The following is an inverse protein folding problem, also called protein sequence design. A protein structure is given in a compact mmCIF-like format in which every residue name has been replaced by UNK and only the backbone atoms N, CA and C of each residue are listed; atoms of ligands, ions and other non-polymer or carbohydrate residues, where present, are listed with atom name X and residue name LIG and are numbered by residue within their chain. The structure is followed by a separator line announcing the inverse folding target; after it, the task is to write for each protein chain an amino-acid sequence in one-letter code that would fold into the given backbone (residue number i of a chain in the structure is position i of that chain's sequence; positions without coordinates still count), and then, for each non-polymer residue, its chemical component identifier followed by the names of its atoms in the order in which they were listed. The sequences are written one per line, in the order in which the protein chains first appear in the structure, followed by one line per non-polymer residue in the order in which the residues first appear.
data_IF_369673451427
#
_entry.id   IF_369673451427
#
_cell.length_a   1.000
_cell.length_b   1.000
_cell.length_c   1.000
_cell.angle_alpha   90.00
_cell.angle_beta   90.00
_cell.angle_gamma   90.00
#
_symmetry.space_group_name_H-M   'P 1'
#
loop_
_entity.id
_entity.type
_entity.pdbx_description
1 polymer ?
#
# COMPACT_ATOMS: atom_id res chain seq x y z
N UNK A 1 11.64 -13.88 -7.25
CA UNK A 1 10.63 -13.26 -7.57
C UNK A 1 10.09 -12.25 -6.22
N UNK A 2 10.64 -11.23 -5.69
CA UNK A 2 9.70 -11.02 -4.69
C UNK A 2 9.03 -9.33 -5.25
N UNK A 3 8.80 -8.95 -6.76
CA UNK A 3 8.52 -7.85 -7.34
C UNK A 3 6.97 -7.78 -6.95
N UNK A 4 6.27 -8.53 -6.29
CA UNK A 4 4.93 -8.01 -6.78
C UNK A 4 3.92 -6.94 -5.61
N UNK A 5 4.54 -7.33 -4.19
CA UNK A 5 4.04 -6.54 -2.74
C UNK A 5 4.93 -5.59 -2.73
N UNK A 6 6.23 -4.97 -2.32
CA UNK A 6 7.01 -4.00 -2.27
C UNK A 6 6.53 -2.79 -3.26
N UNK A 7 6.22 -2.94 -4.69
CA UNK A 7 5.84 -2.47 -5.56
C UNK A 7 4.50 -1.57 -5.09
N UNK A 8 3.13 -3.04 -4.65
CA UNK A 8 1.89 -2.34 -4.22
C UNK A 8 2.33 -1.52 -3.02
N UNK A 9 3.16 -1.87 -1.85
CA UNK A 9 3.28 -0.64 -0.87
C UNK A 9 3.95 0.62 -1.38
N UNK A 10 4.86 0.47 -2.29
CA UNK A 10 5.60 2.13 -2.68
C UNK A 10 4.55 2.63 -3.07
N UNK A 11 3.21 2.33 -4.20
CA UNK A 11 2.24 2.57 -5.14
C UNK A 11 1.33 3.29 -3.76
N UNK A 12 1.04 2.64 -2.91
CA UNK A 12 0.01 2.88 -1.62
C UNK A 12 0.23 4.38 -0.94
N UNK A 13 1.76 4.59 -0.24
CA UNK A 13 2.35 5.43 -0.18
C UNK A 13 2.48 6.76 -0.95
N UNK A 14 2.46 6.35 -2.19
CA UNK A 14 2.63 7.39 -3.26
C UNK A 14 1.37 7.93 -3.96
N UNK A 15 -0.16 6.99 -3.43
CA UNK A 15 -1.90 7.21 -3.17
C UNK A 15 -1.84 8.13 -1.98
N UNK A 16 -1.56 7.46 -0.72
CA UNK A 16 -1.67 7.97 0.04
C UNK A 16 -1.47 9.37 0.28
N UNK A 17 0.39 10.11 -0.30
CA UNK A 17 0.64 11.09 -0.19
C UNK A 17 -0.15 12.11 -0.98
N UNK A 18 -0.78 11.78 -2.63
CA UNK A 18 -1.32 12.30 -3.77
C UNK A 18 -2.28 12.43 -3.28
N UNK A 19 -3.61 11.46 -2.71
CA UNK A 19 -4.82 11.46 -2.67
C UNK A 19 -5.54 12.52 -1.55
N UNK A 20 -4.78 11.98 -0.56
CA UNK A 20 -4.93 12.35 1.07
C UNK A 20 -3.78 13.43 1.49
N UNK A 21 -2.97 14.00 0.72
CA UNK A 21 -1.90 14.65 1.42
C UNK A 21 -1.02 14.18 2.81
N UNK A 22 -1.16 12.88 3.12
CA UNK A 22 -0.57 11.85 4.02
C UNK A 22 0.52 11.25 3.66
N UNK A 23 1.69 11.94 4.52
CA UNK A 23 3.04 11.21 4.47
C UNK A 23 3.14 10.26 5.35
N UNK A 24 3.23 8.99 5.02
CA UNK A 24 3.58 7.75 5.84
C UNK A 24 5.23 7.94 6.86
N UNK A 25 4.88 7.63 7.98
CA UNK A 25 6.07 7.73 8.50
C UNK A 25 7.51 6.95 7.84
N UNK A 26 8.33 7.59 8.14
CA UNK A 26 9.52 6.54 7.54
C UNK A 26 10.02 5.79 8.56
N UNK A 27 9.59 5.78 9.96
CA UNK A 27 9.65 4.70 10.73
C UNK A 27 8.60 2.92 10.42
N UNK A 28 7.48 3.51 10.01
CA UNK A 28 6.77 2.52 9.63
C UNK A 28 6.82 1.92 7.84
N UNK A 29 7.56 2.96 7.02
CA UNK A 29 8.04 2.65 5.69
C UNK A 29 9.21 1.81 6.20
N UNK A 30 10.16 2.01 6.96
CA UNK A 30 11.12 0.93 7.20
C UNK A 30 10.67 -0.07 8.03
N UNK A 31 9.94 -0.14 8.92
CA UNK A 31 9.12 -1.19 9.46
C UNK A 31 8.77 -2.41 8.57
N UNK A 32 7.84 -1.86 7.27
CA UNK A 32 7.27 -2.51 6.50
C UNK A 32 8.13 -2.74 5.50
N UNK A 33 9.36 -2.13 4.95
CA UNK A 33 10.01 -2.48 4.23
C UNK A 33 10.93 -3.90 5.10
N UNK A 34 11.35 -3.98 6.07
CA UNK A 34 12.14 -5.00 6.87
C UNK A 34 11.07 -5.58 7.39
N UNK A 35 10.05 -5.84 7.67
CA UNK A 35 8.78 -6.83 8.39
C UNK A 35 7.77 -7.25 7.52
N UNK A 36 7.49 -6.57 6.16
CA UNK A 36 6.95 -7.10 5.24
C UNK A 36 5.09 -6.57 5.62
N UNK A 37 4.84 -5.67 6.44
CA UNK A 37 3.88 -4.92 6.85
C UNK A 37 4.26 -3.61 7.70
N UNK A 38 2.66 -2.79 7.83
CA UNK A 38 3.22 -1.43 9.24
C UNK A 38 2.93 -1.65 10.23
N UNK A 39 2.06 -2.75 10.39
CA UNK A 39 1.82 -3.35 12.10
C UNK A 39 1.05 -1.83 12.90
N UNK A 40 0.14 -1.52 11.93
CA UNK A 40 -0.92 -0.11 12.22
C UNK A 40 -1.88 -0.29 11.10
N UNK A 41 -2.94 0.52 11.74
CA UNK A 41 -3.89 0.76 10.79
C UNK A 41 -3.80 1.18 9.54
N UNK A 42 -2.80 1.24 8.96
CA UNK A 42 -2.16 1.31 7.47
C UNK A 42 -1.99 -0.48 6.85
N UNK A 43 -2.07 -1.38 7.48
CA UNK A 43 -2.61 -2.73 6.66
C UNK A 43 -3.81 -2.76 6.61
N UNK A 44 -4.78 -2.16 7.17
CA UNK A 44 -6.16 -2.37 6.92
C UNK A 44 -6.42 -1.48 6.00
N UNK A 45 -5.82 -0.16 5.63
CA UNK A 45 -6.39 0.33 5.17
C UNK A 45 -5.33 0.09 2.94
N UNK A 46 -4.24 -0.37 3.48
CA UNK A 46 -3.58 -1.03 2.24
C UNK A 46 -4.50 -2.37 1.80
N UNK A 47 -4.59 -2.77 2.69
CA UNK A 47 -5.52 -4.20 2.40
C UNK A 47 -6.88 -3.75 1.09
N UNK A 48 -7.42 -2.76 1.74
CA UNK A 48 -8.88 -2.52 1.04
C UNK A 48 -8.34 -1.68 0.05
N UNK A 49 -7.06 -0.94 -0.15
CA UNK A 49 -6.78 -0.01 -1.53
C UNK A 49 -6.60 -0.98 -2.40
N UNK A 50 -5.82 -2.35 -1.72
CA UNK A 50 -4.96 -2.88 -2.59
C UNK A 50 -5.83 -4.18 -3.43
N UNK A 51 -7.23 -4.14 -2.43
CA UNK A 51 -8.81 -5.34 -3.16
C UNK A 51 -9.13 -4.50 -4.32
N UNK A 52 -9.66 -3.02 -3.74
CA UNK A 52 -9.62 -2.20 -4.79
C UNK A 52 -9.52 -1.72 -6.44
N UNK A 53 -7.71 -2.19 -5.68
CA UNK A 53 -6.94 -2.00 -7.19
C UNK A 53 -6.95 -3.08 -8.57
N UNK A 54 -7.29 -4.49 -7.89
CA UNK A 54 -7.48 -6.08 -8.39
C UNK A 54 -8.91 -5.54 -8.88
N UNK A 55 -9.87 -5.08 -8.01
CA UNK A 55 -11.22 -4.90 -8.72
C UNK A 55 -11.51 -3.81 -10.14
N UNK A 56 -10.47 -2.88 -10.01
CA UNK A 56 -10.55 -2.00 -11.31
C UNK A 56 -9.17 -2.45 -12.33
N UNK A 57 -8.76 -3.64 -12.29
CA UNK A 57 -8.26 -4.45 -13.33
C UNK A 57 -8.43 -5.81 -13.98
N UNK A 58 -10.13 -5.91 -13.31
CA UNK A 58 -10.76 -6.72 -13.44
C UNK A 58 -11.43 -5.81 -14.72
N UNK A 59 -11.90 -6.96 -16.36
CA UNK A 59 -12.74 -6.66 -16.91
C UNK A 59 -13.93 -6.43 -16.17
N UNK A 60 -15.23 -4.92 -16.20
CA UNK A 60 -16.45 -5.12 -15.54
C UNK A 60 -17.02 -5.59 -17.08
N UNK A 61 -17.65 -6.90 -16.32
CA UNK A 61 -18.92 -7.94 -16.86
C UNK A 61 -19.70 -6.97 -17.70
#
# INVERSE_FOLDING_TARGET
MFDDIQDAYDAFESFMLKRFNRKIDELDIYKRKKLGRYFSELDTWFAIWHEAQKENQLPKL
#
